data_IF_737538349078
#
_entry.id   IF_737538349078
#
_cell.length_a   1.000
_cell.length_b   1.000
_cell.length_c   1.000
_cell.angle_alpha   90.00
_cell.angle_beta   90.00
_cell.angle_gamma   90.00
#
_symmetry.space_group_name_H-M   'P 1'
#
loop_
_entity.id
_entity.type
_entity.pdbx_description
1 polymer ?
#
# COMPACT_ATOMS: atom_id res chain seq x y z
N UNK A 1 -5.99 -8.55 18.65
CA UNK A 1 -5.27 -7.49 18.17
C UNK A 1 -6.92 -6.64 17.63
N UNK A 2 -7.72 -5.77 17.95
CA UNK A 2 -8.61 -5.17 17.22
C UNK A 2 -8.34 -4.37 16.01
N UNK A 3 -9.18 -3.97 14.99
CA UNK A 3 -8.35 -2.93 14.05
C UNK A 3 -9.12 -1.73 14.39
N UNK A 4 -8.72 -0.77 14.25
CA UNK A 4 -8.87 1.00 14.57
C UNK A 4 -9.41 1.35 13.66
N UNK A 5 -10.49 1.52 14.07
CA UNK A 5 -11.78 2.36 12.66
C UNK A 5 -12.17 3.50 13.12
N UNK A 6 -11.68 4.36 14.15
CA UNK A 6 -11.92 5.97 14.21
C UNK A 6 -11.22 6.69 13.21
N UNK A 7 -12.38 7.13 13.06
CA UNK A 7 -11.86 8.57 11.84
C UNK A 7 -11.83 7.59 11.02
N UNK A 8 -12.23 6.81 10.28
CA UNK A 8 -12.56 6.10 8.85
C UNK A 8 -13.94 6.85 8.29
N UNK A 9 -13.71 7.69 7.21
CA UNK A 9 -15.09 7.23 7.09
C UNK A 9 -15.52 6.68 5.54
N UNK A 10 -16.87 6.42 4.95
CA UNK A 10 -17.44 5.77 4.28
C UNK A 10 -17.33 6.68 3.05
N UNK A 11 -17.30 7.94 3.01
CA UNK A 11 -17.20 8.81 2.34
C UNK A 11 -16.06 9.26 0.86
N UNK A 12 -16.10 8.09 0.16
CA UNK A 12 -15.19 7.49 -0.86
C UNK A 12 -15.44 6.50 -1.82
N UNK A 13 -14.77 6.36 -2.82
CA UNK A 13 -15.45 5.37 -3.80
C UNK A 13 -14.18 4.33 -4.07
N UNK A 14 -14.17 2.92 -4.79
CA UNK A 14 -13.31 2.14 -4.70
C UNK A 14 -13.36 1.76 -6.07
N UNK A 15 -12.02 1.73 -6.75
CA UNK A 15 -11.81 0.87 -8.11
C UNK A 15 -10.96 -0.78 -8.19
N UNK A 16 -11.60 -1.72 -8.04
CA UNK A 16 -10.78 -3.05 -7.91
C UNK A 16 -12.10 -3.73 -8.68
N UNK A 17 -11.55 -4.46 -9.27
CA UNK A 17 -12.08 -5.47 -10.31
C UNK A 17 -12.15 -7.19 -9.89
N UNK A 18 -11.34 -7.40 -8.38
CA UNK A 18 -11.19 -8.19 -7.75
C UNK A 18 -12.17 -8.55 -6.50
N UNK A 19 -13.09 -7.38 -6.08
CA UNK A 19 -14.23 -6.63 -5.02
C UNK A 19 -13.16 -7.17 -3.74
N UNK A 20 -12.08 -7.45 -3.66
CA UNK A 20 -10.89 -8.09 -2.13
C UNK A 20 -11.27 -6.73 -1.38
N UNK A 21 -10.92 -5.25 -2.16
CA UNK A 21 -11.45 -4.21 -1.03
C UNK A 21 -12.54 -3.88 -0.54
N UNK A 22 -13.52 -4.05 -1.29
CA UNK A 22 -14.81 -3.75 -1.07
C UNK A 22 -15.48 -4.49 0.05
N UNK A 23 -15.25 -5.99 0.24
CA UNK A 23 -15.75 -7.36 0.95
C UNK A 23 -14.89 -7.07 2.17
N UNK A 24 -13.39 -6.46 2.42
CA UNK A 24 -12.74 -6.15 3.43
C UNK A 24 -13.23 -5.02 4.03
N UNK A 25 -13.62 -3.90 3.51
CA UNK A 25 -13.90 -2.75 4.19
C UNK A 25 -15.25 -3.25 4.63
N UNK A 26 -16.63 -3.95 3.78
CA UNK A 26 -17.68 -4.43 4.34
C UNK A 26 -17.70 -5.16 5.55
N UNK A 27 -16.51 -5.70 5.47
CA UNK A 27 -16.11 -6.89 7.05
C UNK A 27 -15.87 -5.58 8.33
N UNK A 28 -15.26 -5.00 7.77
CA UNK A 28 -14.81 -4.03 9.51
C UNK A 28 -15.77 -2.72 9.13
N UNK A 29 -16.89 -2.49 8.64
CA UNK A 29 -18.07 -1.98 8.90
C UNK A 29 -18.58 -0.64 8.42
N UNK A 30 -17.53 -0.69 6.98
CA UNK A 30 -17.53 0.42 5.47
C UNK A 30 -18.24 0.20 4.76
N UNK A 31 -19.29 0.33 4.10
CA UNK A 31 -20.26 -0.21 3.21
C UNK A 31 -19.60 1.53 1.42
N UNK A 32 -18.52 1.39 0.52
CA UNK A 32 -17.83 2.34 0.51
C UNK A 32 -18.63 1.81 -1.23
N UNK A 33 -19.10 2.90 -1.95
CA UNK A 33 -19.16 2.58 -3.71
C UNK A 33 -18.48 2.08 -4.59
N UNK A 34 -18.72 1.47 -5.50
CA UNK A 34 -17.45 0.98 -6.34
C UNK A 34 -17.22 2.31 -7.58
N UNK A 35 -16.60 2.90 -7.90
CA UNK A 35 -16.00 3.10 -9.11
C UNK A 35 -16.42 2.76 -10.47
N UNK A 36 -17.50 3.45 -10.83
CA UNK A 36 -18.02 3.11 -12.32
C UNK A 36 -16.95 3.35 -13.60
N UNK A 37 -17.15 4.77 -13.48
CA UNK A 37 -16.62 5.93 -14.31
C UNK A 37 -16.73 7.56 -13.88
N UNK A 38 -16.21 8.49 -14.73
CA UNK A 38 -16.64 9.87 -14.49
C UNK A 38 -15.65 10.44 -13.38
N UNK A 39 -16.35 11.29 -12.47
CA UNK A 39 -15.61 11.94 -11.67
C UNK A 39 -15.54 11.17 -10.27
N UNK A 40 -14.70 10.58 -9.08
CA UNK A 40 -15.28 9.89 -8.12
C UNK A 40 -15.59 10.44 -7.47
N UNK A 41 -16.71 9.70 -6.53
CA UNK A 41 -17.45 10.52 -5.72
C UNK A 41 -16.71 10.56 -4.00
N UNK A 42 -17.09 11.58 -3.10
CA UNK A 42 -16.49 11.65 -1.73
C UNK A 42 -15.15 12.08 -1.79
N UNK A 43 -14.20 11.92 -0.78
CA UNK A 43 -12.80 12.67 -0.67
C UNK A 43 -11.44 11.39 -1.04
N UNK A 44 -12.05 10.59 -1.01
CA UNK A 44 -10.99 9.33 -1.47
C UNK A 44 -11.68 8.81 -2.73
N UNK A 45 -10.86 8.32 -3.68
CA UNK A 45 -10.90 7.12 -4.73
C UNK A 45 -9.15 5.85 -4.13
N UNK A 46 -9.80 4.83 -3.45
CA UNK A 46 -9.04 3.57 -3.55
C UNK A 46 -9.16 2.35 -4.53
N UNK A 47 -7.85 2.70 -4.98
CA UNK A 47 -7.65 1.64 -6.33
C UNK A 47 -6.62 0.57 -5.79
N UNK A 48 -7.63 -0.64 -6.04
CA UNK A 48 -6.79 -2.29 -6.03
C UNK A 48 -6.28 -2.39 -7.19
N UNK A 49 -7.15 -4.10 -6.99
CA UNK A 49 -6.87 -4.71 -8.66
C UNK A 49 -7.41 -4.09 -9.79
N UNK A 50 -7.38 -2.89 -10.48
CA UNK A 50 -7.47 -1.52 -11.64
C UNK A 50 -6.28 -1.26 -12.09
N UNK A 51 -6.28 -1.31 -13.56
CA UNK A 51 -5.28 -0.76 -14.18
C UNK A 51 -5.79 0.94 -14.79
N UNK A 52 -5.15 1.73 -14.72
CA UNK A 52 -4.98 3.15 -15.36
C UNK A 52 -5.42 3.35 -17.28
N UNK A 53 -5.22 2.66 -17.62
CA UNK A 53 -5.65 2.23 -18.82
C UNK A 53 -7.62 1.52 -19.19
N UNK A 54 -7.86 0.83 -18.00
CA UNK A 54 -9.38 0.77 -17.88
C UNK A 54 -10.14 1.69 -17.45
N UNK A 55 -9.77 2.97 -17.41
CA UNK A 55 -10.61 4.36 -17.72
C UNK A 55 -10.60 5.18 -18.47
N UNK A 56 -9.75 4.83 -19.70
CA UNK A 56 -9.80 6.00 -20.46
C UNK A 56 -9.62 7.25 -20.72
N UNK A 57 -10.46 7.67 -21.02
CA UNK A 57 -11.14 9.04 -20.96
C UNK A 57 -11.08 9.83 -19.14
N UNK A 58 -12.19 8.58 -18.96
CA UNK A 58 -12.23 8.85 -17.49
C UNK A 58 -11.07 9.41 -16.56
N UNK A 59 -10.01 8.82 -16.81
CA UNK A 59 -8.73 9.24 -16.10
C UNK A 59 -8.33 11.20 -16.03
N UNK A 60 -8.82 11.75 -17.34
CA UNK A 60 -8.78 13.13 -16.70
C UNK A 60 -9.25 13.54 -15.67
N UNK A 61 -10.82 13.51 -15.54
CA UNK A 61 -12.06 13.18 -14.55
C UNK A 61 -11.21 13.10 -13.32
N UNK A 62 -10.36 12.25 -12.87
CA UNK A 62 -9.89 11.39 -11.53
C UNK A 62 -9.14 12.60 -11.16
N UNK A 63 -7.87 13.10 -12.28
CA UNK A 63 -6.75 13.72 -11.99
C UNK A 63 -7.00 14.90 -11.49
N UNK A 64 -8.05 15.51 -12.57
CA UNK A 64 -9.32 17.24 -12.27
C UNK A 64 -9.76 16.58 -10.94
N UNK A 65 -10.14 15.96 -10.24
CA UNK A 65 -10.87 15.40 -9.02
C UNK A 65 -9.55 15.66 -8.09
N UNK A 66 -8.06 14.87 -8.62
CA UNK A 66 -7.73 15.03 -7.31
C UNK A 66 -6.47 16.45 -6.85
N UNK A 67 -6.71 17.17 -8.35
CA UNK A 67 -6.09 18.33 -8.29
C UNK A 67 -7.21 19.40 -7.21
N UNK A 68 -8.44 18.82 -7.14
CA UNK A 68 -9.46 19.77 -6.33
C UNK A 68 -9.18 19.41 -4.99
N UNK A 69 -8.90 18.85 -4.61
CA UNK A 69 -8.34 18.90 -3.14
C UNK A 69 -8.86 17.28 -2.12
N UNK A 70 -8.64 16.41 -3.17
CA UNK A 70 -8.82 14.81 -3.30
C UNK A 70 -7.69 14.24 -2.99
N UNK A 71 -8.19 12.65 -2.76
CA UNK A 71 -7.12 11.60 -2.74
C UNK A 71 -6.90 10.57 -3.68
N UNK A 72 -6.22 10.20 -3.86
CA UNK A 72 -6.15 8.71 -4.99
C UNK A 72 -5.54 8.05 -4.09
N UNK A 73 -5.39 6.92 -4.10
CA UNK A 73 -4.92 5.84 -3.02
C UNK A 73 -4.85 4.54 -3.72
N UNK A 74 -3.64 4.37 -4.56
CA UNK A 74 -2.84 3.05 -5.22
C UNK A 74 -2.44 1.96 -3.98
N UNK A 75 -2.90 0.88 -4.12
CA UNK A 75 -2.27 -0.49 -3.07
C UNK A 75 -2.41 -1.37 -4.31
N UNK A 76 -2.29 -1.74 -4.98
CA UNK A 76 -1.76 -2.45 -6.05
C UNK A 76 -1.60 -2.10 -7.40
N UNK A 77 -0.71 -2.74 -8.43
CA UNK A 77 -0.47 -2.75 -9.63
C UNK A 77 0.69 -1.14 -9.69
N UNK A 78 1.15 -0.93 -8.87
CA UNK A 78 1.96 0.46 -8.57
C UNK A 78 2.61 0.91 -9.49
N UNK A 79 3.27 -0.67 -10.18
CA UNK A 79 4.21 0.36 -11.26
C UNK A 79 3.87 0.95 -12.15
N UNK A 80 2.52 0.26 -13.05
CA UNK A 80 1.94 0.90 -13.97
C UNK A 80 1.18 1.88 -13.20
N UNK A 81 0.57 2.38 -12.44
CA UNK A 81 0.30 3.42 -11.99
C UNK A 81 0.97 4.53 -12.08
N UNK A 82 2.65 4.27 -11.55
CA UNK A 82 3.66 5.34 -11.43
C UNK A 82 4.34 5.29 -13.03
N UNK A 83 3.95 4.49 -13.86
CA UNK A 83 4.36 4.49 -15.43
C UNK A 83 3.30 5.55 -16.03
N UNK A 84 1.92 5.75 -15.83
CA UNK A 84 1.08 6.26 -16.51
C UNK A 84 0.87 7.69 -15.87
N UNK A 85 1.51 7.93 -14.54
CA UNK A 85 1.32 9.39 -13.79
C UNK A 85 2.86 9.97 -14.36
N UNK A 86 3.56 9.38 -14.25
CA UNK A 86 4.66 10.16 -15.25
C UNK A 86 4.81 10.42 -16.97
N UNK A 87 3.90 9.12 -17.66
CA UNK A 87 3.37 9.97 -18.84
C UNK A 87 2.69 11.28 -18.80
N UNK A 88 2.01 11.00 -17.80
CA UNK A 88 0.88 12.09 -17.23
C UNK A 88 1.88 13.61 -16.41
N UNK A 89 2.80 13.70 -16.59
CA UNK A 89 4.01 14.28 -16.12
C UNK A 89 3.24 14.72 -14.34
N UNK A 90 2.68 14.15 -13.63
CA UNK A 90 2.45 14.05 -12.40
C UNK A 90 3.37 13.61 -11.34
N UNK A 91 4.04 12.52 -11.35
CA UNK A 91 5.17 12.30 -10.79
C UNK A 91 6.54 12.20 -11.55
N UNK A 92 7.84 12.16 -10.96
CA UNK A 92 8.72 12.18 -11.46
C UNK A 92 9.26 10.52 -11.24
N UNK A 93 8.81 9.73 -11.96
CA UNK A 93 9.28 8.30 -12.02
C UNK A 93 10.29 8.45 -12.71
N UNK A 94 11.22 7.09 -12.57
CA UNK A 94 12.31 6.92 -13.64
C UNK A 94 12.67 4.94 -13.07
N UNK A 95 11.51 4.60 -13.31
CA UNK A 95 11.74 3.37 -13.14
C UNK A 95 11.26 2.26 -11.86
N UNK A 96 11.73 0.98 -11.84
CA UNK A 96 10.52 0.19 -10.61
C UNK A 96 12.46 -0.27 -10.41
N UNK A 97 12.13 -1.01 -9.19
CA UNK A 97 13.50 -2.48 -9.08
C UNK A 97 12.66 -3.53 -8.35
N UNK A 98 12.91 -4.56 -8.60
CA UNK A 98 12.62 -5.57 -7.65
C UNK A 98 13.92 -6.00 -7.24
N UNK A 99 13.12 -5.99 -5.38
CA UNK A 99 14.29 -6.14 -4.56
C UNK A 99 14.96 -7.72 -4.42
N UNK A 100 15.62 -7.74 -4.00
CA UNK A 100 16.37 -9.53 -3.80
C UNK A 100 15.67 -10.03 -2.38
N UNK A 101 15.73 -11.20 -2.20
CA UNK A 101 15.62 -12.04 -1.47
C UNK A 101 15.97 -11.44 0.23
N UNK A 102 15.23 -11.81 0.93
CA UNK A 102 15.25 -11.37 2.78
C UNK A 102 16.89 -11.22 3.08
N UNK A 103 17.62 -11.74 2.83
CA UNK A 103 18.60 -11.66 3.65
C UNK A 103 19.65 -10.37 3.47
N UNK A 104 19.92 -10.13 1.92
CA UNK A 104 20.45 -8.57 2.11
C UNK A 104 19.62 -7.32 1.81
N UNK A 105 18.54 -7.67 1.49
CA UNK A 105 17.83 -7.12 0.44
C UNK A 105 16.48 -7.14 0.75
N UNK A 106 15.85 -5.90 0.49
CA UNK A 106 14.21 -5.46 0.75
C UNK A 106 14.30 -5.45 2.10
N UNK A 107 15.00 -4.54 2.83
CA UNK A 107 14.73 -3.90 4.38
C UNK A 107 13.61 -3.39 3.78
N UNK A 108 12.44 -2.99 4.37
CA UNK A 108 11.98 -1.95 4.21
C UNK A 108 11.82 -1.19 5.57
N UNK A 109 11.63 0.17 5.53
CA UNK A 109 12.26 0.99 6.50
C UNK A 109 11.01 2.00 6.88
N UNK A 110 10.10 2.41 7.98
CA UNK A 110 9.40 3.45 7.87
C UNK A 110 9.76 4.42 8.52
N UNK A 111 9.42 5.64 8.37
CA UNK A 111 9.56 6.69 9.45
C UNK A 111 8.25 7.35 10.37
N UNK A 112 8.17 8.24 11.15
CA UNK A 112 7.44 8.55 11.95
C UNK A 112 6.12 9.57 10.78
N UNK A 113 5.17 9.35 10.77
CA UNK A 113 4.30 9.45 10.05
C UNK A 113 2.54 9.57 10.06
N UNK A 114 1.72 10.13 10.38
CA UNK A 114 0.29 9.68 10.55
C UNK A 114 -0.37 8.60 10.34
N UNK A 115 0.08 8.10 9.16
CA UNK A 115 -0.57 7.20 8.40
C UNK A 115 0.23 5.59 8.86
N UNK A 116 1.47 6.07 9.96
CA UNK A 116 1.27 4.58 10.77
C UNK A 116 0.98 4.78 12.04
N UNK A 117 -0.32 5.62 12.48
CA UNK A 117 -1.29 5.40 13.90
C UNK A 117 -1.21 4.59 14.35
N UNK A 118 -0.64 3.98 15.56
CA UNK A 118 -1.18 2.49 16.32
C UNK A 118 -0.08 1.22 15.39
N UNK A 119 1.05 1.85 14.55
CA UNK A 119 1.80 0.97 13.98
C UNK A 119 3.14 1.22 14.71
N UNK A 120 4.24 0.48 14.23
CA UNK A 120 5.91 1.23 14.80
C UNK A 120 6.28 1.73 13.72
N UNK A 121 7.01 2.56 14.29
CA UNK A 121 7.90 3.65 13.37
C UNK A 121 9.13 3.38 13.86
N UNK A 122 10.03 4.00 12.80
CA UNK A 122 11.61 4.55 12.20
C UNK A 122 12.18 3.06 13.19
N UNK A 123 11.38 2.08 12.02
CA UNK A 123 12.12 0.56 12.51
C UNK A 123 12.17 0.29 10.87
N UNK A 124 13.09 -0.83 11.10
CA UNK A 124 13.15 -1.85 9.86
C UNK A 124 12.10 -2.88 9.78
N UNK A 125 11.31 -3.24 8.74
CA UNK A 125 9.76 -3.76 8.81
C UNK A 125 10.65 -5.35 8.71
N UNK A 126 10.56 -5.69 10.14
CA UNK A 126 10.82 -7.38 10.77
C UNK A 126 9.82 -7.99 11.39
N UNK A 127 9.44 -8.16 12.85
CA UNK A 127 8.32 -9.31 13.06
C UNK A 127 7.91 -8.53 12.96
N UNK A 128 7.31 -7.61 13.18
CA UNK A 128 5.59 -6.66 13.26
C UNK A 128 4.83 -6.65 11.90
N UNK A 129 5.95 -6.30 10.82
CA UNK A 129 5.92 -6.10 9.57
C UNK A 129 5.85 -7.53 8.70
N UNK A 130 5.49 -8.64 9.37
CA UNK A 130 5.81 -9.62 8.20
C UNK A 130 4.95 -9.92 7.14
N UNK A 131 3.81 -9.05 7.43
CA UNK A 131 3.44 -9.54 6.25
C UNK A 131 3.37 -9.03 4.85
N UNK A 132 4.91 -7.80 5.23
CA UNK A 132 5.12 -7.38 4.15
C UNK A 132 6.48 -7.94 3.85
N UNK A 133 6.94 -8.77 4.62
CA UNK A 133 8.69 -9.14 4.24
C UNK A 133 8.85 -10.60 4.26
N UNK A 134 7.89 -11.52 3.76
CA UNK A 134 7.60 -12.75 3.01
C UNK A 134 8.34 -13.07 1.86
N UNK A 135 8.90 -13.72 1.98
CA UNK A 135 10.12 -14.64 1.25
C UNK A 135 9.40 -14.53 -0.49
N UNK A 136 8.31 -14.75 -0.25
CA UNK A 136 7.66 -15.66 -1.69
C UNK A 136 6.84 -14.13 -2.48
N UNK A 137 6.20 -12.83 -1.47
CA UNK A 137 5.62 -11.69 -2.13
C UNK A 137 6.70 -11.05 -2.65
N UNK A 138 6.29 -10.39 -3.90
CA UNK A 138 7.05 -9.76 -4.87
C UNK A 138 7.14 -8.52 -4.08
N UNK A 139 8.54 -7.85 -4.21
CA UNK A 139 9.15 -6.99 -3.10
C UNK A 139 9.58 -5.69 -4.48
N UNK A 140 8.56 -4.84 -4.66
CA UNK A 140 9.07 -3.58 -5.63
C UNK A 140 9.51 -2.47 -4.86
N UNK A 141 10.66 -1.54 -5.42
CA UNK A 141 10.81 -0.42 -4.85
C UNK A 141 10.69 0.07 -6.12
N UNK A 142 9.95 1.50 -6.04
CA UNK A 142 9.70 2.77 -7.02
C UNK A 142 10.92 3.94 -7.07
N UNK A 143 11.54 4.20 -8.23
CA UNK A 143 12.43 5.63 -7.69
C UNK A 143 11.42 6.85 -8.35
N UNK A 144 10.76 7.16 -7.30
CA UNK A 144 10.59 8.30 -6.98
C UNK A 144 10.77 9.86 -6.90
N UNK A 145 11.15 11.24 -7.46
CA UNK A 145 11.76 12.20 -6.72
C UNK A 145 11.01 12.83 -6.47
N UNK A 146 9.53 12.97 -6.98
CA UNK A 146 8.99 14.63 -5.96
C UNK A 146 8.07 13.40 -4.98
N UNK A 147 7.43 14.23 -4.16
CA UNK A 147 6.75 13.62 -3.01
C UNK A 147 7.70 13.10 -1.57
N UNK A 148 6.68 12.61 -0.62
CA UNK A 148 7.23 11.97 0.38
C UNK A 148 7.29 10.66 0.29
N UNK A 149 8.65 10.04 0.53
CA UNK A 149 8.66 8.48 0.89
C UNK A 149 8.48 8.53 2.60
N UNK A 150 7.34 7.56 2.81
CA UNK A 150 7.11 7.64 3.91
C UNK A 150 7.36 5.67 4.45
N UNK A 151 7.89 4.94 3.12
CA UNK A 151 8.46 3.91 3.24
C UNK A 151 9.66 2.89 2.33
N UNK A 152 10.23 3.41 3.22
CA UNK A 152 11.77 3.32 2.10
C UNK A 152 12.54 1.75 1.84
N UNK A 153 13.13 1.05 0.86
CA UNK A 153 13.51 0.01 0.74
C UNK A 153 14.96 0.72 0.20
N UNK A 154 15.67 -0.20 0.06
CA UNK A 154 17.54 -0.40 -0.13
C UNK A 154 17.68 -2.02 -0.77
N UNK A 155 17.90 -1.56 -2.36
CA UNK A 155 18.81 -2.80 -2.96
C UNK A 155 19.89 -2.96 -2.49
N UNK A 156 20.51 -4.28 -2.70
CA UNK A 156 21.47 -5.36 -2.29
C UNK A 156 22.67 -4.13 -2.59
N UNK A 157 23.72 -3.98 -1.21
CA UNK A 157 24.75 -3.40 -1.60
C UNK A 157 25.15 -2.14 -2.75
N UNK A 158 23.84 -1.55 -3.25
CA UNK A 158 23.47 -0.62 -3.70
C UNK A 158 23.54 0.70 -2.67
N UNK A 159 23.75 1.51 -3.05
CA UNK A 159 23.76 2.82 -2.34
C UNK A 159 22.48 3.13 -2.66
N UNK A 160 21.36 2.96 -3.79
CA UNK A 160 20.25 2.98 -4.21
C UNK A 160 18.88 2.92 -3.31
N UNK A 161 18.12 3.69 -2.98
CA UNK A 161 17.03 3.83 -2.72
C UNK A 161 15.67 3.96 -3.21
N UNK A 162 15.10 3.31 -2.67
CA UNK A 162 13.57 3.07 -3.42
C UNK A 162 12.13 3.60 -2.51
N UNK A 163 11.08 3.68 -2.85
CA UNK A 163 10.17 3.70 -2.42
C UNK A 163 9.30 2.61 -2.46
N UNK A 164 8.29 2.55 -1.36
CA UNK A 164 7.26 1.35 -1.07
C UNK A 164 6.28 2.24 -0.85
N UNK A 165 5.98 3.16 -0.11
CA UNK A 165 4.80 3.98 0.14
C UNK A 165 4.96 5.52 -0.17
N UNK A 166 4.88 6.14 -1.02
CA UNK A 166 5.19 7.32 -1.26
C UNK A 166 3.39 8.23 -1.26
N UNK A 167 3.24 9.57 -0.40
CA UNK A 167 2.76 10.53 -0.91
C UNK A 167 3.02 11.63 -1.58
N UNK A 168 1.99 11.82 -2.82
CA UNK A 168 2.66 13.21 -4.15
C UNK A 168 1.75 14.06 -3.72
N UNK A 169 2.21 15.16 -3.18
CA UNK A 169 1.52 16.20 -3.75
C UNK A 169 0.82 16.65 -4.92
N UNK A 170 -0.40 17.14 -5.16
CA UNK A 170 -1.31 16.65 -6.74
C UNK A 170 -2.49 17.85 -6.70
N UNK A 171 -1.64 19.35 -7.25
CA UNK A 171 -2.82 20.24 -6.74
C UNK A 171 -3.07 20.31 -5.59
N UNK A 172 -4.06 20.66 -5.27
CA UNK A 172 -4.84 20.98 -3.69
C UNK A 172 -4.62 19.55 -3.18
N UNK A 173 -4.61 18.73 -4.17
CA UNK A 173 -4.92 16.77 -3.27
C UNK A 173 -3.85 16.29 -3.12
N UNK A 174 -3.77 15.39 -2.92
CA UNK A 174 -2.51 14.36 -3.19
C UNK A 174 -2.70 12.99 -3.70
N UNK A 175 -1.49 11.85 -3.90
CA UNK A 175 -1.45 10.82 -4.96
C UNK A 175 -1.01 9.87 -2.83
N UNK A 176 -1.41 8.94 -2.86
CA UNK A 176 -0.80 7.61 -2.22
C UNK A 176 -0.56 6.61 -2.82
N UNK A 177 0.61 6.23 -3.17
CA UNK A 177 0.89 4.62 -3.77
C UNK A 177 1.94 4.00 -3.31
N UNK A 178 1.74 2.70 -3.06
CA UNK A 178 2.61 1.69 -2.44
C UNK A 178 2.46 0.75 -3.39
N UNK A 179 4.04 0.33 -3.41
CA UNK A 179 4.16 -1.45 -3.58
C UNK A 179 3.77 -3.06 -2.35
N UNK A 180 3.81 -2.18 -1.31
CA UNK A 180 3.39 -2.81 -0.16
C UNK A 180 2.23 -3.96 0.01
N UNK A 181 2.48 -5.22 -0.47
CA UNK A 181 1.11 -5.99 -1.15
C UNK A 181 0.14 -6.03 -0.43
N UNK A 182 -0.43 -4.93 0.25
CA UNK A 182 -2.34 -4.80 0.89
C UNK A 182 -2.82 -5.75 0.69
N UNK A 183 -3.02 -5.77 -0.49
CA UNK A 183 -4.21 -6.65 -1.01
C UNK A 183 -4.03 -8.35 -0.65
N UNK A 184 -2.57 -9.04 -0.55
CA UNK A 184 -3.01 -10.15 0.37
C UNK A 184 -2.93 -10.24 1.24
N UNK A 185 -2.71 -8.71 2.65
CA UNK A 185 -2.36 -8.91 3.83
C UNK A 185 -4.42 -8.99 3.89
N UNK A 186 -5.27 -8.07 3.19
CA UNK A 186 -7.16 -8.43 3.38
C UNK A 186 -7.36 -9.60 2.74
N UNK A 187 -7.32 -10.30 1.80
CA UNK A 187 -7.51 -11.22 1.68
C UNK A 187 -8.27 -12.41 2.70
N UNK A 188 -7.34 -12.54 3.45
CA UNK A 188 -7.65 -13.14 4.30
C UNK A 188 -7.94 -12.22 5.64
N UNK A 189 -9.51 -12.17 6.12
CA UNK A 189 -9.96 -11.29 7.20
C UNK A 189 -10.01 -12.27 8.66
N UNK A 190 -9.15 -13.46 8.83
CA UNK A 190 -8.62 -13.67 9.56
C UNK A 190 -7.75 -13.04 10.68
N UNK A 191 -7.15 -12.40 11.60
CA UNK A 191 -6.64 -11.74 12.05
C UNK A 191 -6.08 -12.83 13.09
N UNK A 192 -5.10 -13.33 12.42
CA UNK A 192 -4.08 -14.64 12.93
C UNK A 192 -2.92 -13.40 14.15
N UNK A 193 -2.87 -13.38 15.08
CA UNK A 193 -1.54 -13.77 15.89
C UNK A 193 -0.98 -15.24 15.61
N UNK A 194 0.39 -15.20 15.21
CA UNK A 194 0.96 -16.33 15.13
C UNK A 194 1.92 -16.30 16.28
N UNK A 195 1.72 -17.38 16.58
CA UNK A 195 2.68 -17.90 18.00
C UNK A 195 3.92 -18.30 16.88
N UNK A 196 5.00 -17.30 17.35
CA UNK A 196 6.08 -17.24 16.63
C UNK A 196 6.74 -18.57 17.10
N UNK A 197 6.74 -19.49 15.95
CA UNK A 197 7.17 -21.15 16.39
C UNK A 197 8.82 -21.11 16.74
N UNK A 198 9.20 -20.98 17.74
CA UNK A 198 10.31 -20.66 18.64
C UNK A 198 11.32 -21.59 17.47
N UNK A 199 10.87 -23.01 17.46
CA UNK A 199 11.45 -24.11 17.30
C UNK A 199 11.94 -23.68 15.37
N UNK A 200 10.92 -23.02 14.61
CA UNK A 200 11.92 -22.94 13.20
C UNK A 200 12.16 -21.57 13.17
N UNK A 201 12.95 -21.09 14.50
CA UNK A 201 13.85 -19.87 14.08
C UNK A 201 15.12 -20.78 14.87
N UNK A 202 15.42 -21.40 14.54
CA UNK A 202 16.29 -22.44 14.43
C UNK A 202 16.87 -23.01 13.18
N UNK A 203 15.68 -23.20 12.00
CA UNK A 203 16.15 -23.65 10.88
C UNK A 203 16.32 -22.42 9.63
N UNK A 204 17.00 -22.85 8.91
CA UNK A 204 17.56 -22.15 7.83
C UNK A 204 16.53 -20.86 7.76
N UNK A 205 16.77 -19.96 7.24
CA UNK A 205 16.01 -18.65 6.62
C UNK A 205 14.95 -18.82 6.15
N UNK A 206 15.19 -19.77 5.25
CA UNK A 206 14.39 -20.76 4.17
C UNK A 206 13.08 -21.44 4.60
N UNK A 207 13.09 -21.98 5.51
CA UNK A 207 12.18 -22.92 5.94
C UNK A 207 11.46 -22.07 6.81
N UNK A 208 12.03 -20.61 7.75
CA UNK A 208 11.64 -19.61 8.41
C UNK A 208 10.16 -19.22 7.22
N UNK A 209 10.68 -18.87 6.10
CA UNK A 209 10.01 -17.67 5.20
C UNK A 209 8.93 -19.00 4.83
N UNK A 210 8.66 -20.31 4.37
CA UNK A 210 8.04 -21.29 3.81
C UNK A 210 6.86 -21.55 5.37
N UNK A 211 7.58 -21.61 6.26
CA UNK A 211 6.23 -21.59 7.39
C UNK A 211 5.08 -20.79 7.50
N UNK A 212 5.32 -19.86 6.80
CA UNK A 212 5.21 -18.04 7.12
C UNK A 212 3.29 -17.65 6.61
N UNK A 213 3.06 -19.35 6.20
CA UNK A 213 1.65 -18.50 5.62
C UNK A 213 0.36 -18.39 6.58
N UNK A 214 0.88 -18.15 7.93
CA UNK A 214 0.15 -17.25 8.72
C UNK A 214 0.52 -16.56 9.32
N UNK A 215 0.71 -15.05 8.89
CA UNK A 215 1.10 -13.81 9.25
C UNK A 215 0.29 -12.97 9.47
N UNK A 216 0.67 -12.14 10.48
CA UNK A 216 -0.01 -11.36 11.28
C UNK A 216 -0.58 -10.28 10.17
N UNK A 217 -1.59 -10.33 9.41
CA UNK A 217 -2.53 -9.62 8.23
C UNK A 217 -2.71 -8.45 9.21
N UNK A 218 -2.99 -8.23 10.44
CA UNK A 218 -3.36 -7.14 11.16
C UNK A 218 -2.88 -6.22 10.87
N UNK A 219 -1.29 -5.73 10.50
CA UNK A 219 -0.54 -4.58 10.25
C UNK A 219 -1.22 -4.68 9.02
N UNK A 220 -1.25 -4.72 7.95
CA UNK A 220 -1.34 -4.53 6.85
C UNK A 220 -2.92 -4.05 6.77
N UNK A 221 -3.67 -4.81 7.48
CA UNK A 221 -5.33 -4.29 7.22
C UNK A 221 -5.59 -2.79 7.91
N UNK A 222 -4.68 -2.62 8.89
CA UNK A 222 -4.62 -1.66 9.94
C UNK A 222 -4.04 -0.38 9.11
N UNK A 223 -2.90 -0.69 8.34
CA UNK A 223 -2.34 0.46 7.37
C UNK A 223 -3.35 1.15 6.54
N UNK A 224 -4.03 0.08 5.48
CA UNK A 224 -5.02 0.09 4.66
C UNK A 224 -5.79 1.28 5.20
N UNK A 225 -6.42 0.97 6.67
CA UNK A 225 -7.81 1.74 6.75
C UNK A 225 -6.66 3.05 7.82
N UNK A 226 -5.75 3.14 7.75
CA UNK A 226 -4.84 4.28 8.02
C UNK A 226 -4.79 5.23 6.81
N UNK A 227 -4.50 4.74 5.56
CA UNK A 227 -4.26 5.41 4.12
C UNK A 227 -5.43 5.64 3.67
N UNK A 228 -7.00 5.32 4.06
CA UNK A 228 -8.16 5.77 4.04
C UNK A 228 -8.08 6.94 5.04
N UNK A 229 -7.65 7.15 6.54
CA UNK A 229 -7.76 8.32 7.39
C UNK A 229 -7.15 9.11 7.05
N UNK A 230 -5.96 9.10 5.92
CA UNK A 230 -5.18 9.89 5.61
C UNK A 230 -5.52 10.93 4.45
N UNK A 231 -6.99 10.38 4.52
CA UNK A 231 -7.62 11.33 2.66
C UNK A 231 -8.19 12.19 3.59
N UNK A 232 -8.81 12.12 4.58
CA UNK A 232 -9.36 12.90 5.78
C UNK A 232 -8.09 14.58 6.26
N UNK A 233 -7.41 14.16 5.88
CA UNK A 233 -6.06 15.76 6.30
C UNK A 233 -5.63 16.23 5.32
#
# INVERSE_FOLDING_TARGET
>A
VSLNTKGITANGSIADTTGVLSNFMKTVGFDIPEYKEGTPSGDYLLVGAFEPTQWGSGMSDIMEWVYKGHTLIIVDNAERWAEFLADKEVLDYRGSKKLGTAWYGGNFFNREHPIFDGLPVNCVFNWEYQCFATYNRHRVGLRCFNGETLVACVSDHKKEVYSALSVIPAGRGKIIITTLDIPACIKDVKAYTVPVDLDGMNESMNTFNTKSENRANVVGQQLLLNLIKESNR
#
